data_IF_720990630390
#
_entry.id   IF_720990630390
#
_cell.length_a   1.000
_cell.length_b   1.000
_cell.length_c   1.000
_cell.angle_alpha   90.00
_cell.angle_beta   90.00
_cell.angle_gamma   90.00
#
_symmetry.space_group_name_H-M   'P 1'
#
loop_
_entity.id
_entity.type
_entity.pdbx_description
1 polymer ?
#
# COMPACT_ATOMS: atom_id res chain seq x y z
N UNK A 1 -8.70 24.02 -31.49
CA UNK A 1 -10.37 23.53 -32.31
C UNK A 1 -10.81 22.62 -31.48
N UNK A 2 -12.13 22.58 -30.25
CA UNK A 2 -12.72 22.27 -29.90
C UNK A 2 -13.12 20.90 -30.48
N UNK A 3 -13.32 19.73 -30.19
CA UNK A 3 -13.84 18.20 -30.55
C UNK A 3 -14.91 18.13 -30.05
N UNK A 4 -16.03 17.92 -30.58
CA UNK A 4 -17.59 17.69 -29.88
C UNK A 4 -17.57 16.45 -29.97
N UNK A 5 -17.90 15.39 -28.78
CA UNK A 5 -18.37 13.92 -28.96
C UNK A 5 -19.92 14.00 -29.46
N UNK A 6 -20.14 12.99 -30.65
CA UNK A 6 -21.33 13.29 -31.26
C UNK A 6 -22.10 12.13 -31.24
N UNK A 7 -21.01 10.88 -30.89
CA UNK A 7 -21.56 9.31 -30.96
C UNK A 7 -20.76 8.28 -29.65
N UNK A 8 -21.50 8.01 -28.71
CA UNK A 8 -20.89 7.25 -28.25
C UNK A 8 -21.55 5.69 -28.82
N UNK A 9 -19.87 4.63 -29.05
CA UNK A 9 -20.59 3.55 -29.09
C UNK A 9 -19.49 2.83 -28.33
N UNK A 10 -20.40 1.46 -27.34
CA UNK A 10 -19.57 0.50 -26.94
C UNK A 10 -19.05 -0.61 -27.85
N UNK A 11 -17.49 -0.53 -27.79
CA UNK A 11 -16.92 -1.57 -28.11
C UNK A 11 -16.39 -2.84 -27.51
N UNK A 12 -16.44 -4.03 -27.83
CA UNK A 12 -15.43 -5.18 -27.46
C UNK A 12 -14.43 -4.31 -26.50
N UNK A 13 -13.63 -5.17 -25.64
CA UNK A 13 -12.46 -4.42 -24.87
C UNK A 13 -11.45 -5.31 -25.86
N UNK A 14 -10.69 -4.13 -26.49
CA UNK A 14 -9.61 -4.02 -26.97
C UNK A 14 -8.47 -3.77 -26.39
N UNK A 15 -6.94 -4.35 -26.52
CA UNK A 15 -6.26 -4.35 -25.82
C UNK A 15 -5.22 -2.73 -26.10
N UNK A 16 -5.62 -1.38 -24.71
CA UNK A 16 -4.76 -0.70 -24.86
C UNK A 16 -3.27 -0.36 -24.79
N UNK A 17 -2.51 0.11 -25.32
CA UNK A 17 -1.21 0.81 -25.06
C UNK A 17 -1.14 1.57 -25.04
N UNK A 18 -0.14 2.06 -23.98
CA UNK A 18 0.19 3.39 -23.26
C UNK A 18 1.00 3.89 -24.45
N UNK A 19 1.03 5.19 -24.80
CA UNK A 19 2.34 5.84 -25.65
C UNK A 19 2.65 6.73 -25.10
N UNK A 20 4.15 7.02 -25.29
CA UNK A 20 4.70 8.63 -25.16
C UNK A 20 5.03 9.25 -26.36
N UNK A 21 4.69 10.34 -26.47
CA UNK A 21 4.95 11.09 -27.53
C UNK A 21 6.16 12.48 -26.67
N UNK A 22 7.21 12.69 -27.90
CA UNK A 22 8.56 13.22 -27.49
C UNK A 22 7.83 14.67 -27.19
N UNK A 23 8.39 15.38 -26.49
CA UNK A 23 7.88 17.09 -26.28
C UNK A 23 6.52 17.18 -26.01
N UNK A 24 5.86 16.35 -25.64
CA UNK A 24 4.26 16.82 -25.71
C UNK A 24 4.08 15.54 -24.57
N UNK A 25 3.75 15.97 -23.77
CA UNK A 25 3.46 14.76 -22.45
C UNK A 25 1.61 13.60 -22.63
N UNK A 26 1.07 14.58 -24.00
CA UNK A 26 0.17 13.76 -24.22
C UNK A 26 -0.12 13.15 -25.89
N UNK A 27 -1.07 12.56 -26.19
CA UNK A 27 -1.06 11.57 -27.42
C UNK A 27 -2.47 11.49 -27.42
N UNK A 28 -3.00 11.14 -28.96
CA UNK A 28 -4.52 11.17 -29.18
C UNK A 28 -4.52 9.89 -29.93
N UNK A 29 -5.39 9.18 -29.00
CA UNK A 29 -5.94 7.54 -30.04
C UNK A 29 -6.31 7.87 -31.03
N UNK A 30 -6.22 7.06 -32.15
CA UNK A 30 -7.50 6.84 -33.24
C UNK A 30 -8.30 6.94 -33.46
N UNK A 31 -9.19 7.35 -31.84
CA UNK A 31 -10.78 7.62 -31.33
C UNK A 31 -10.43 9.20 -31.18
N UNK A 32 -9.35 9.68 -31.16
CA UNK A 32 -9.37 11.44 -31.11
C UNK A 32 -9.07 11.72 -29.53
N UNK A 33 -9.35 10.48 -28.57
CA UNK A 33 -8.91 10.69 -27.35
C UNK A 33 -7.79 11.31 -26.73
N UNK A 34 -7.39 12.37 -26.31
CA UNK A 34 -5.95 12.53 -25.53
C UNK A 34 -6.01 12.09 -23.97
N UNK A 35 -4.64 11.28 -23.60
CA UNK A 35 -4.39 10.39 -22.54
C UNK A 35 -3.06 11.77 -21.97
N UNK A 36 -3.29 11.42 -20.82
CA UNK A 36 -2.44 11.89 -19.96
C UNK A 36 -1.76 11.26 -18.47
N UNK A 37 -0.31 11.15 -18.74
CA UNK A 37 0.61 10.57 -17.35
C UNK A 37 0.73 11.49 -16.44
N UNK A 38 0.30 11.42 -15.09
CA UNK A 38 0.40 12.52 -14.17
C UNK A 38 1.44 12.71 -13.06
N UNK A 39 2.27 11.79 -13.26
CA UNK A 39 4.04 11.74 -12.96
C UNK A 39 4.29 11.80 -11.35
N UNK A 40 3.15 10.50 -10.85
CA UNK A 40 3.01 10.10 -9.21
C UNK A 40 3.95 9.70 -8.50
N UNK A 41 4.22 8.33 -9.49
CA UNK A 41 5.20 7.43 -8.93
C UNK A 41 6.97 7.99 -9.55
N UNK A 42 6.63 9.05 -10.33
CA UNK A 42 8.04 9.63 -10.47
C UNK A 42 8.40 10.51 -9.35
N UNK A 43 7.34 11.34 -8.95
CA UNK A 43 7.27 12.50 -7.55
C UNK A 43 7.78 11.42 -6.40
N UNK A 44 6.92 10.54 -6.25
CA UNK A 44 7.31 9.50 -4.91
C UNK A 44 8.65 9.17 -5.02
N UNK A 45 8.85 8.23 -6.27
CA UNK A 45 10.79 8.28 -6.05
C UNK A 45 11.53 9.32 -6.49
N UNK A 46 11.03 10.39 -6.27
CA UNK A 46 12.13 11.76 -5.86
C UNK A 46 12.13 11.90 -4.44
N UNK A 47 10.56 11.95 -3.67
CA UNK A 47 10.64 11.91 -2.30
C UNK A 47 11.48 10.36 -1.81
N UNK A 48 11.23 9.79 -2.22
CA UNK A 48 11.97 8.18 -1.47
C UNK A 48 13.91 8.46 -1.74
N UNK A 49 14.13 9.01 -2.53
CA UNK A 49 15.53 9.45 -3.45
C UNK A 49 16.35 10.69 -2.18
N UNK A 50 15.16 11.68 -1.74
CA UNK A 50 15.62 12.39 -1.21
C UNK A 50 15.60 12.07 0.58
N UNK A 51 15.11 12.07 0.70
CA UNK A 51 14.59 11.12 2.44
C UNK A 51 16.25 10.10 2.30
N UNK A 52 16.61 9.07 1.22
CA UNK A 52 17.23 8.22 1.70
C UNK A 52 18.86 9.03 1.75
N UNK A 53 18.74 10.35 0.82
CA UNK A 53 19.82 10.91 0.50
C UNK A 53 20.21 11.47 2.32
N UNK A 54 19.15 12.53 2.64
CA UNK A 54 18.89 13.28 4.09
C UNK A 54 18.62 12.81 4.77
N UNK A 55 18.37 11.84 5.25
CA UNK A 55 18.02 11.26 6.89
C UNK A 55 18.84 9.79 6.63
N UNK A 56 18.52 9.02 8.20
CA UNK A 56 18.87 7.68 8.20
C UNK A 56 17.59 6.86 8.57
N UNK A 57 16.58 7.45 7.95
CA UNK A 57 15.05 6.70 8.24
C UNK A 57 15.22 5.55 7.36
N UNK A 58 14.71 4.50 7.50
CA UNK A 58 14.17 3.09 6.98
C UNK A 58 12.85 3.58 5.98
N UNK A 59 12.68 2.96 4.84
CA UNK A 59 12.14 3.08 4.03
C UNK A 59 11.41 1.71 3.59
N UNK A 60 10.26 2.05 3.52
CA UNK A 60 9.55 0.64 3.31
C UNK A 60 8.29 1.00 2.37
N UNK A 61 8.42 0.45 0.75
CA UNK A 61 7.62 0.45 0.10
C UNK A 61 6.12 -0.76 -0.36
N UNK A 62 5.53 -0.50 -0.34
CA UNK A 62 4.29 -1.37 -1.09
C UNK A 62 4.49 -1.01 -2.38
N UNK A 63 4.97 -1.93 -3.47
CA UNK A 63 4.60 -1.92 -4.94
C UNK A 63 3.79 -2.93 -5.54
N UNK A 64 2.30 -2.44 -5.47
CA UNK A 64 1.50 -3.72 -6.48
C UNK A 64 1.58 -3.28 -7.74
N UNK A 65 2.02 -2.35 -8.11
CA UNK A 65 2.88 -2.26 -10.02
C UNK A 65 3.64 -2.86 -10.31
N UNK A 66 4.95 -3.20 -9.52
CA UNK A 66 6.18 -3.18 -9.73
C UNK A 66 7.11 -1.89 -10.14
N UNK A 67 7.24 -0.47 -10.19
CA UNK A 67 8.01 -0.12 -10.42
C UNK A 67 8.86 0.68 -9.85
N UNK A 68 9.06 0.25 -8.43
CA UNK A 68 10.17 1.06 -7.72
C UNK A 68 11.37 -0.07 -7.45
N UNK A 69 11.19 -1.20 -8.18
CA UNK A 69 12.80 -2.07 -7.90
C UNK A 69 13.91 -1.21 -8.37
N UNK A 70 14.10 -0.83 -9.86
CA UNK A 70 15.03 -0.44 -10.34
C UNK A 70 15.95 0.79 -9.12
N UNK A 71 14.66 1.70 -8.88
CA UNK A 71 15.10 2.77 -7.57
C UNK A 71 15.66 2.28 -6.08
N UNK A 72 15.42 1.18 -5.82
CA UNK A 72 15.60 0.00 -5.06
C UNK A 72 16.68 -0.34 -4.83
N UNK A 73 16.91 -0.97 -5.90
CA UNK A 73 18.26 -1.79 -6.42
C UNK A 73 19.26 -0.66 -6.10
N UNK A 74 19.08 0.47 -7.33
CA UNK A 74 20.60 1.60 -7.20
C UNK A 74 19.91 2.08 -5.70
N UNK A 75 20.07 2.13 -4.51
CA UNK A 75 20.06 2.66 -3.49
C UNK A 75 20.46 1.67 -2.55
N UNK A 76 20.95 -0.16 -3.44
CA UNK A 76 21.52 -0.81 -2.33
C UNK A 76 20.32 -1.47 -1.63
N UNK A 77 19.11 -1.46 -1.51
CA UNK A 77 17.68 -2.05 -0.91
C UNK A 77 17.49 -3.04 -1.02
N UNK A 78 16.97 -3.93 -0.98
CA UNK A 78 15.93 -5.12 -1.21
C UNK A 78 14.50 -5.05 -1.94
N UNK A 79 14.46 -5.94 -2.75
CA UNK A 79 13.34 -6.04 -3.50
C UNK A 79 12.87 -7.88 -2.78
N UNK A 80 11.98 -7.37 -2.40
CA UNK A 80 10.95 -8.87 -2.01
C UNK A 80 9.88 -8.80 -2.86
N UNK A 81 9.77 -9.96 -3.73
CA UNK A 81 9.03 -10.63 -4.84
C UNK A 81 7.91 -11.33 -4.08
N UNK A 82 6.96 -11.09 -3.86
CA UNK A 82 5.46 -11.96 -3.36
C UNK A 82 4.68 -12.31 -4.36
N UNK A 83 5.03 -13.43 -5.01
CA UNK A 83 4.14 -14.35 -6.20
C UNK A 83 3.85 -15.83 -6.01
N UNK A 84 2.83 -16.42 -6.48
CA UNK A 84 2.62 -18.00 -6.78
C UNK A 84 3.90 -18.67 -7.09
N UNK A 85 4.82 -17.54 -7.55
CA UNK A 85 6.03 -18.44 -7.97
C UNK A 85 7.48 -18.14 -7.75
N UNK A 86 7.28 -17.48 -6.37
CA UNK A 86 8.41 -16.78 -5.76
C UNK A 86 8.90 -17.88 -4.69
N UNK A 87 10.43 -17.61 -4.25
CA UNK A 87 11.12 -18.10 -3.28
C UNK A 87 10.74 -17.80 -1.87
N UNK A 88 10.58 -16.06 -2.41
CA UNK A 88 10.29 -15.09 -0.92
C UNK A 88 8.68 -15.94 -0.38
N UNK A 89 9.17 -15.17 0.94
CA UNK A 89 7.56 -15.52 1.55
C UNK A 89 7.54 -14.66 2.83
N UNK A 90 6.47 -13.87 2.78
CA UNK A 90 6.07 -13.19 4.35
C UNK A 90 5.39 -13.66 5.21
N UNK A 91 5.13 -14.46 6.16
CA UNK A 91 4.10 -14.58 7.33
C UNK A 91 3.22 -14.07 7.87
N UNK A 92 1.59 -13.67 7.77
CA UNK A 92 0.92 -13.06 8.49
C UNK A 92 1.15 -13.24 9.78
N UNK A 93 1.64 -14.55 10.45
CA UNK A 93 1.55 -14.27 11.72
C UNK A 93 2.61 -13.86 12.13
N UNK A 94 3.81 -13.64 12.04
CA UNK A 94 4.62 -13.20 12.98
C UNK A 94 4.63 -11.97 13.23
N UNK A 95 5.40 -12.02 14.37
CA UNK A 95 4.68 -10.94 16.27
C UNK A 95 5.57 -10.54 16.13
N UNK A 96 6.01 -9.30 16.94
CA UNK A 96 7.39 -8.84 17.43
C UNK A 96 7.17 -8.73 18.95
N UNK A 97 7.44 -9.61 20.04
CA UNK A 97 7.06 -9.25 20.98
C UNK A 97 7.81 -8.74 22.06
N UNK A 98 8.75 -7.34 21.44
CA UNK A 98 9.21 -6.13 22.44
C UNK A 98 7.81 -5.18 22.03
N UNK A 99 7.25 -4.91 22.58
CA UNK A 99 6.14 -3.82 22.71
C UNK A 99 5.81 -3.16 24.16
N UNK A 100 5.37 -2.08 24.21
CA UNK A 100 5.31 -1.53 24.98
C UNK A 100 4.71 -1.71 26.64
N UNK A 101 5.14 -2.18 27.52
CA UNK A 101 3.93 -2.43 28.89
C UNK A 101 2.89 -2.29 29.39
N UNK A 102 2.79 -1.34 28.04
CA UNK A 102 0.77 -0.90 28.15
C UNK A 102 -0.02 -1.45 26.98
N UNK A 103 0.73 -2.34 26.05
CA UNK A 103 -0.25 -2.71 24.90
C UNK A 103 0.15 -4.45 24.58
N UNK A 104 -0.64 -5.47 24.78
CA UNK A 104 -0.41 -6.80 24.85
C UNK A 104 0.23 -6.99 23.45
N UNK A 105 1.18 -7.77 22.87
CA UNK A 105 1.17 -7.69 21.25
C UNK A 105 0.64 -8.61 20.90
N UNK A 106 -0.16 -9.61 21.58
CA UNK A 106 -0.97 -10.61 21.12
C UNK A 106 -2.85 -10.40 20.90
N UNK A 107 -2.98 -8.92 21.66
CA UNK A 107 -4.08 -8.43 21.04
C UNK A 107 -4.26 -8.04 19.34
N UNK A 108 -2.79 -6.95 19.61
CA UNK A 108 -3.00 -6.32 17.95
C UNK A 108 -2.74 -7.29 17.11
N UNK A 109 -1.60 -8.49 16.96
CA UNK A 109 -1.65 -9.12 16.39
C UNK A 109 -2.89 -9.73 16.03
N UNK A 110 -4.05 -10.31 17.08
CA UNK A 110 -5.37 -10.61 17.24
C UNK A 110 -6.46 -10.08 16.26
N UNK A 111 -6.26 -8.79 16.05
CA UNK A 111 -7.25 -7.83 15.44
C UNK A 111 -6.64 -7.34 13.94
N UNK A 112 -5.33 -7.82 13.64
CA UNK A 112 -4.99 -7.59 12.41
C UNK A 112 -5.33 -9.25 11.81
N UNK A 113 -4.90 -10.54 12.59
CA UNK A 113 -5.97 -11.77 12.12
C UNK A 113 -7.24 -11.73 11.78
N UNK A 114 -7.87 -11.13 12.97
CA UNK A 114 -9.45 -10.79 12.29
C UNK A 114 -9.58 -9.60 11.73
N UNK A 115 -9.01 -9.36 11.13
CA UNK A 115 -9.08 -8.04 9.46
C UNK A 115 -8.82 -8.82 8.76
N UNK A 116 -7.61 -9.56 8.58
CA UNK A 116 -6.96 -10.39 7.32
C UNK A 116 -8.41 -11.36 7.21
N UNK A 117 -8.68 -12.37 8.13
CA UNK A 117 -9.84 -13.37 7.98
C UNK A 117 -10.59 -12.49 7.27
N UNK A 118 -11.43 -11.17 8.09
CA UNK A 118 -12.44 -10.59 7.15
C UNK A 118 -12.50 -10.66 5.91
N UNK A 119 -11.31 -10.17 5.41
CA UNK A 119 -11.04 -10.08 3.86
C UNK A 119 -11.06 -11.45 3.24
N UNK A 120 -10.73 -12.84 3.66
CA UNK A 120 -10.90 -13.69 3.23
C UNK A 120 -12.56 -14.21 3.29
N UNK A 121 -13.07 -14.46 4.52
CA UNK A 121 -14.11 -14.73 4.74
C UNK A 121 -15.74 -13.94 4.84
N UNK A 122 -15.17 -12.72 5.55
CA UNK A 122 -16.97 -11.75 5.55
C UNK A 122 -17.38 -11.05 4.89
N UNK A 123 -16.85 -11.50 3.73
CA UNK A 123 -18.07 -11.08 2.20
C UNK A 123 -18.67 -9.81 2.47
N UNK A 124 -19.80 -9.30 2.00
CA UNK A 124 -19.97 -8.26 2.35
C UNK A 124 -20.77 -7.69 3.83
N UNK A 125 -20.75 -8.39 4.38
CA UNK A 125 -21.38 -7.95 6.07
C UNK A 125 -20.47 -8.69 6.92
N UNK A 126 -19.61 -8.93 6.59
CA UNK A 126 -18.30 -8.64 7.51
C UNK A 126 -18.34 -9.94 8.51
N UNK A 127 -17.38 -10.36 8.96
CA UNK A 127 -17.15 -11.18 10.11
C UNK A 127 -18.57 -11.43 11.74
N UNK A 128 -19.19 -12.38 11.98
CA UNK A 128 -20.42 -12.16 12.68
C UNK A 128 -19.54 -12.55 13.84
N UNK A 129 -20.68 -12.21 15.07
CA UNK A 129 -19.30 -11.97 16.56
C UNK A 129 -19.06 -12.77 16.70
N UNK A 130 -20.01 -14.18 16.62
CA UNK A 130 -19.67 -15.86 16.96
C UNK A 130 -18.13 -15.81 16.05
N UNK A 131 -18.31 -15.81 14.92
CA UNK A 131 -17.01 -15.85 13.93
C UNK A 131 -15.82 -15.37 14.60
N UNK A 132 -15.65 -13.93 15.03
CA UNK A 132 -14.96 -13.44 15.58
C UNK A 132 -14.03 -13.97 17.28
N UNK A 133 -14.74 -14.47 17.54
CA UNK A 133 -14.63 -14.98 18.94
C UNK A 133 -13.94 -16.66 18.49
N UNK A 134 -14.26 -16.96 18.01
CA UNK A 134 -13.12 -18.26 17.33
C UNK A 134 -12.32 -17.86 16.94
N UNK A 135 -12.31 -17.16 15.76
CA UNK A 135 -10.71 -16.46 15.32
C UNK A 135 -9.77 -15.78 16.29
N UNK A 136 -9.98 -15.81 16.91
CA UNK A 136 -9.19 -15.01 18.44
C UNK A 136 -9.00 -15.93 19.35
N UNK A 137 -9.92 -16.89 19.64
CA UNK A 137 -9.59 -18.11 20.66
C UNK A 137 -8.33 -18.65 19.64
N UNK A 138 -8.72 -19.13 18.89
CA UNK A 138 -7.65 -20.21 17.98
C UNK A 138 -6.48 -19.33 17.54
N UNK A 139 -6.39 -17.76 17.58
CA UNK A 139 -5.08 -17.01 17.46
C UNK A 139 -4.68 -17.36 18.90
N UNK A 140 -5.24 -17.15 19.95
CA UNK A 140 -4.82 -17.38 21.53
C UNK A 140 -4.02 -18.55 21.68
N UNK A 141 -4.82 -19.50 20.97
CA UNK A 141 -3.94 -20.91 21.17
C UNK A 141 -3.00 -21.44 20.43
N UNK A 142 -2.74 -20.58 19.08
CA UNK A 142 -1.57 -21.30 18.29
C UNK A 142 -0.22 -20.28 18.89
N UNK A 143 -0.65 -19.32 19.07
CA UNK A 143 0.72 -18.43 19.58
C UNK A 143 1.47 -19.06 21.10
N UNK A 144 0.78 -19.54 21.61
CA UNK A 144 1.06 -20.46 22.95
C UNK A 144 2.40 -20.80 22.94
N UNK A 145 2.80 -21.53 22.10
CA UNK A 145 4.05 -22.38 21.89
C UNK A 145 5.45 -21.64 21.46
N UNK A 146 4.72 -20.15 21.22
CA UNK A 146 5.53 -19.36 20.46
C UNK A 146 6.05 -18.44 22.02
N UNK A 147 4.85 -18.09 22.47
CA UNK A 147 4.94 -17.05 23.82
C UNK A 147 5.45 -17.65 24.73
N UNK A 148 5.85 -19.19 25.06
CA UNK A 148 6.62 -19.98 25.70
C UNK A 148 8.08 -19.76 25.77
N UNK A 149 8.05 -20.34 24.55
CA UNK A 149 9.42 -20.34 23.83
C UNK A 149 9.66 -19.39 22.53
N UNK A 150 9.74 -18.45 22.69
CA UNK A 150 9.90 -18.08 21.12
C UNK A 150 11.11 -18.03 20.66
N UNK A 151 10.97 -18.69 19.70
CA UNK A 151 11.89 -19.01 18.80
C UNK A 151 11.59 -19.12 17.22
N UNK A 152 12.23 -19.08 15.93
CA UNK A 152 11.65 -19.06 14.82
C UNK A 152 10.61 -20.64 14.46
N UNK A 153 11.00 -21.75 14.70
CA UNK A 153 10.58 -22.75 14.38
C UNK A 153 9.00 -23.46 15.44
N UNK A 154 8.59 -22.19 16.15
CA UNK A 154 7.47 -22.09 17.56
C UNK A 154 6.84 -21.04 16.63
N UNK A 155 7.01 -19.63 15.73
CA UNK A 155 5.99 -19.01 14.76
C UNK A 155 4.92 -19.99 14.18
N UNK A 156 3.81 -19.66 14.68
CA UNK A 156 2.57 -19.77 13.77
C UNK A 156 2.46 -19.84 12.64
N UNK A 157 2.66 -20.30 11.53
CA UNK A 157 1.61 -20.11 9.95
C UNK A 157 0.45 -20.22 9.71
N UNK A 158 -0.48 -19.84 8.91
CA UNK A 158 -1.82 -19.72 8.65
C UNK A 158 -2.46 -20.92 8.87
N UNK A 159 -1.55 -21.92 8.30
CA UNK A 159 -1.95 -23.43 8.03
C UNK A 159 -2.65 -23.68 9.80
N UNK A 160 -1.39 -23.40 10.89
CA UNK A 160 -1.74 -23.95 12.56
C UNK A 160 -3.15 -23.17 12.46
N UNK A 161 -3.67 -21.46 12.45
CA UNK A 161 -4.68 -21.01 12.73
C UNK A 161 -6.01 -21.72 11.82
N UNK A 162 -5.83 -22.62 11.04
CA UNK A 162 -6.93 -23.38 9.96
C UNK A 162 -6.96 -24.97 10.70
N UNK A 163 -5.53 -25.28 11.17
CA UNK A 163 -6.03 -26.62 11.77
C UNK A 163 -6.60 -26.56 13.28
N UNK A 164 -6.32 -25.35 14.03
CA UNK A 164 -7.29 -25.32 15.24
C UNK A 164 -8.66 -24.77 14.46
N UNK A 165 -8.89 -23.93 14.22
CA UNK A 165 -10.38 -24.00 13.70
C UNK A 165 -11.27 -25.30 13.24
N UNK A 166 -10.65 -26.35 12.45
CA UNK A 166 -11.01 -27.82 12.17
C UNK A 166 -11.07 -28.40 13.42
N UNK A 167 -10.95 -28.22 14.80
CA UNK A 167 -10.49 -29.06 16.02
C UNK A 167 -12.19 -28.01 16.80
N UNK A 168 -12.34 -26.89 16.49
CA UNK A 168 -13.15 -26.20 16.96
C UNK A 168 -14.61 -26.92 16.65
N UNK A 169 -15.76 -27.16 17.87
CA UNK A 169 -17.14 -28.23 17.74
C UNK A 169 -18.13 -27.22 16.70
N UNK A 170 -17.94 -25.65 16.80
CA UNK A 170 -18.99 -24.73 16.65
C UNK A 170 -18.83 -24.68 14.80
N UNK A 171 -19.90 -24.57 14.25
CA UNK A 171 -20.21 -25.07 12.56
C UNK A 171 -20.03 -23.64 11.96
N UNK A 172 -20.05 -22.76 12.62
CA UNK A 172 -18.83 -21.28 11.90
C UNK A 172 -17.44 -21.71 11.92
N UNK A 173 -16.57 -22.31 12.65
CA UNK A 173 -15.16 -22.89 13.20
C UNK A 173 -15.44 -23.38 11.87
N UNK A 174 -15.80 -24.30 11.42
CA UNK A 174 -15.87 -24.61 9.79
C UNK A 174 -15.79 -24.35 8.66
N UNK A 175 -17.34 -23.36 9.25
CA UNK A 175 -17.13 -23.05 7.58
C UNK A 175 -15.73 -21.59 7.29
N UNK A 176 -15.22 -21.12 8.46
CA UNK A 176 -13.94 -20.53 8.31
C UNK A 176 -12.99 -20.86 7.97
N UNK A 177 -12.81 -22.38 8.82
CA UNK A 177 -11.36 -23.60 8.16
C UNK A 177 -12.17 -23.80 6.72
N UNK A 178 -12.69 -24.45 6.40
CA UNK A 178 -13.36 -24.55 4.63
C UNK A 178 -13.29 -23.03 3.67
N UNK A 179 -13.04 -21.53 4.31
CA UNK A 179 -13.35 -20.50 3.60
C UNK A 179 -11.35 -20.33 3.51
N UNK A 180 -11.06 -21.08 4.64
CA UNK A 180 -9.31 -20.35 4.56
C UNK A 180 -8.70 -21.51 4.07
N UNK A 181 -9.16 -22.82 2.98
CA UNK A 181 -8.61 -23.80 3.03
C UNK A 181 -7.84 -23.61 1.72
N UNK A 182 -8.27 -22.59 0.48
CA UNK A 182 -7.88 -21.84 -0.37
C UNK A 182 -6.39 -21.28 -0.43
N UNK A 183 -6.29 -21.01 0.76
CA UNK A 183 -5.11 -20.04 1.54
C UNK A 183 -3.94 -20.91 1.86
N UNK A 184 -4.32 -21.76 2.35
CA UNK A 184 -3.73 -23.07 3.68
C UNK A 184 -2.56 -24.38 2.60
N UNK A 185 -3.79 -24.92 1.78
CA UNK A 185 -3.47 -26.00 0.81
C UNK A 185 -4.06 -25.78 -0.50
N UNK A 186 -4.49 -25.01 -0.47
CA UNK A 186 -4.87 -24.71 -1.90
C UNK A 186 -3.81 -24.15 -2.88
N UNK A 187 -4.43 -22.91 -3.91
CA UNK A 187 -3.83 -22.35 -5.47
C UNK A 187 -3.50 -20.85 -4.41
N UNK A 188 -3.81 -20.47 -3.46
CA UNK A 188 -3.83 -18.95 -2.98
C UNK A 188 -2.61 -19.16 -1.83
N UNK A 189 -2.00 -20.39 -1.56
CA UNK A 189 -1.45 -20.51 -0.74
C UNK A 189 0.07 -19.77 -0.41
N UNK A 190 0.51 -18.50 -1.05
CA UNK A 190 1.74 -17.79 -1.02
C UNK A 190 1.86 -17.27 0.54
N UNK A 191 1.25 -17.02 1.07
CA UNK A 191 0.78 -16.54 2.54
C UNK A 191 1.34 -17.93 3.95
N UNK A 192 0.94 -19.23 3.28
CA UNK A 192 0.97 -20.19 4.46
C UNK A 192 2.63 -20.50 4.25
N UNK A 193 3.12 -19.83 4.88
CA UNK A 193 4.99 -20.12 4.75
C UNK A 193 5.35 -19.09 5.91
N UNK A 194 6.27 -19.40 6.77
CA UNK A 194 7.29 -19.02 7.81
C UNK A 194 8.20 -18.00 6.80
N UNK A 195 8.75 -16.34 6.98
CA UNK A 195 9.24 -15.91 6.47
C UNK A 195 10.89 -16.13 6.39
N UNK A 196 11.25 -16.08 5.08
CA UNK A 196 12.22 -16.41 5.02
C UNK A 196 13.38 -15.40 4.26
N UNK A 197 12.84 -14.07 4.29
CA UNK A 197 13.71 -12.92 3.51
C UNK A 197 14.39 -12.04 4.67
N UNK A 198 15.16 -11.54 4.33
CA UNK A 198 15.83 -10.71 5.55
C UNK A 198 14.99 -9.45 5.03
N UNK A 199 14.04 -8.84 6.15
CA UNK A 199 13.38 -7.53 6.41
C UNK A 199 13.82 -6.73 6.50
N UNK A 200 15.38 -6.23 7.33
CA UNK A 200 16.01 -5.44 8.16
C UNK A 200 16.81 -4.41 7.05
N UNK A 201 17.32 -4.95 6.07
CA UNK A 201 17.97 -4.19 5.16
C UNK A 201 16.49 -2.26 5.25
N UNK A 202 17.87 -1.59 5.21
CA UNK A 202 17.04 0.09 5.68
C UNK A 202 16.08 0.43 4.41
N UNK A 203 16.10 -0.02 3.17
CA UNK A 203 15.56 0.55 2.18
C UNK A 203 14.23 -0.70 1.32
N UNK A 204 13.64 -1.18 1.94
CA UNK A 204 12.90 -2.47 1.45
C UNK A 204 11.78 -1.97 1.07
N UNK A 205 11.78 -2.95 -0.76
CA UNK A 205 10.45 -3.11 -1.48
C UNK A 205 9.77 -4.23 -1.63
N UNK A 206 8.46 -4.55 -0.87
CA UNK A 206 7.49 -5.40 -1.35
C UNK A 206 6.56 -5.33 -2.48
N UNK A 207 7.35 -6.14 -4.11
CA UNK A 207 6.90 -6.38 -5.12
C UNK A 207 5.71 -7.34 -5.24
N UNK A 208 4.76 -6.43 -5.24
CA UNK A 208 3.59 -7.88 -5.52
C UNK A 208 2.66 -7.54 -6.50
N UNK A 209 2.90 -7.20 -7.77
CA UNK A 209 2.49 -6.95 -8.97
C UNK A 209 2.11 -8.69 -9.58
N UNK A 210 2.77 -9.21 -9.40
CA UNK A 210 2.42 -10.91 -9.43
C UNK A 210 1.05 -11.40 -8.93
N UNK A 211 0.95 -11.14 -7.62
CA UNK A 211 -0.33 -11.08 -7.05
C UNK A 211 -1.53 -10.94 -7.88
N UNK A 212 -2.24 -11.79 -8.18
CA UNK A 212 -4.05 -12.19 -8.59
C UNK A 212 -4.49 -10.74 -7.83
N UNK A 213 -5.64 -10.51 -8.44
CA UNK A 213 -6.53 -9.07 -7.79
C UNK A 213 -6.93 -9.52 -6.34
N UNK A 214 -7.14 -10.90 -6.02
CA UNK A 214 -7.65 -11.27 -4.67
C UNK A 214 -6.67 -10.83 -3.52
N UNK A 215 -5.53 -11.91 -3.97
CA UNK A 215 -3.95 -11.81 -3.44
C UNK A 215 -3.66 -10.56 -3.34
N UNK A 216 -3.70 -9.06 -4.28
CA UNK A 216 -3.08 -8.37 -4.31
C UNK A 216 -3.71 -7.38 -3.17
N UNK A 217 -5.00 -7.45 -2.64
CA UNK A 217 -5.02 -6.78 -1.09
C UNK A 217 -4.43 -6.85 0.29
N UNK A 218 -5.03 -8.69 0.08
CA UNK A 218 -4.42 -9.62 1.40
C UNK A 218 -2.84 -9.28 1.13
N UNK A 219 -2.21 -9.28 0.53
CA UNK A 219 -0.55 -8.75 0.18
C UNK A 219 -0.56 -7.37 0.84
N UNK A 220 -1.26 -6.28 0.05
CA UNK A 220 -0.80 -4.92 1.15
C UNK A 220 -1.18 -4.98 2.04
N UNK A 221 -2.19 -5.51 3.20
CA UNK A 221 -2.55 -5.51 4.16
C UNK A 221 -2.00 -6.35 5.13
N UNK A 222 -0.94 -7.25 4.67
CA UNK A 222 0.29 -8.26 5.24
C UNK A 222 1.44 -7.38 5.36
N UNK A 223 1.79 -6.35 3.87
CA UNK A 223 2.99 -5.47 4.08
C UNK A 223 2.60 -4.53 5.25
N UNK A 224 1.51 -4.19 5.53
CA UNK A 224 1.14 -3.15 6.74
C UNK A 224 1.64 -3.22 7.71
N UNK A 225 1.24 -4.69 7.86
CA UNK A 225 1.31 -4.93 9.60
C UNK A 225 3.19 -5.49 9.58
N UNK A 226 3.35 -6.06 8.65
CA UNK A 226 4.78 -5.52 8.65
C UNK A 226 5.76 -4.68 8.61
N UNK A 227 5.15 -3.84 8.16
CA UNK A 227 5.69 -2.49 8.43
C UNK A 227 5.56 -1.51 9.90
N UNK A 228 4.34 -2.32 10.25
CA UNK A 228 3.74 -2.10 12.18
C UNK A 228 5.07 -2.75 12.83
N UNK A 229 4.90 -3.96 12.33
CA UNK A 229 6.09 -4.52 13.15
C UNK A 229 7.50 -3.72 13.20
N UNK A 230 8.27 -3.71 11.81
CA UNK A 230 9.70 -2.42 11.84
C UNK A 230 9.46 -0.93 12.81
N UNK A 231 8.16 -0.49 12.11
CA UNK A 231 8.00 0.69 13.58
C UNK A 231 8.08 0.55 14.90
N UNK A 232 7.57 -0.34 15.55
CA UNK A 232 7.57 -1.08 16.84
C UNK A 232 8.81 -1.52 17.15
N UNK A 233 9.51 -2.42 16.55
CA UNK A 233 11.36 -2.91 16.72
C UNK A 233 11.80 -1.75 16.49
N UNK A 234 12.06 -0.72 15.78
CA UNK A 234 12.83 0.83 15.74
C UNK A 234 12.66 1.58 17.32
N UNK A 235 11.34 1.42 17.46
CA UNK A 235 10.71 2.21 18.86
C UNK A 235 11.65 1.91 20.14
N UNK A 236 11.49 0.36 20.47
CA UNK A 236 12.23 -0.45 21.58
C UNK A 236 13.55 -0.48 20.76
N UNK A 237 14.43 -0.92 20.00
CA UNK A 237 15.61 -1.09 19.76
C UNK A 237 15.99 0.23 20.44
N UNK A 238 17.30 0.56 21.37
CA UNK A 238 18.12 1.34 22.07
C UNK A 238 18.74 2.12 20.75
N UNK A 239 19.64 1.22 19.64
CA UNK A 239 20.07 1.53 18.40
C UNK A 239 19.49 2.72 17.63
N UNK A 240 18.33 2.24 17.24
CA UNK A 240 17.22 2.65 16.12
C UNK A 240 15.90 3.69 16.63
N UNK A 241 15.78 3.76 17.97
CA UNK A 241 14.64 4.51 18.61
C UNK A 241 14.95 6.02 18.07
N UNK A 242 15.98 7.16 17.46
CA UNK A 242 16.21 7.46 16.92
C UNK A 242 15.87 8.17 15.55
N UNK A 243 15.60 6.53 14.81
CA UNK A 243 15.12 6.61 13.06
C UNK A 243 13.45 7.03 13.49
N UNK A 244 13.20 7.27 11.88
CA UNK A 244 11.71 7.18 11.46
C UNK A 244 11.88 6.26 10.74
N UNK A 245 10.51 5.31 10.62
CA UNK A 245 10.24 4.25 9.87
C UNK A 245 9.55 5.10 8.33
N UNK A 246 9.85 5.20 6.99
CA UNK A 246 9.36 6.04 6.20
C UNK A 246 8.34 4.72 5.52
N UNK A 247 6.78 4.63 4.95
CA UNK A 247 5.97 3.87 4.31
C UNK A 247 5.37 4.45 2.96
N UNK A 248 5.97 3.86 2.10
CA UNK A 248 5.22 4.38 0.94
C UNK A 248 4.44 3.05 0.71
N UNK A 249 2.79 3.73 0.09
CA UNK A 249 2.00 2.74 -0.20
C UNK A 249 1.45 3.66 -1.55
N UNK A 250 1.88 2.12 -2.79
CA UNK A 250 1.19 2.66 -3.83
C UNK A 250 -0.28 2.44 -4.20
N UNK A 251 -0.83 2.76 -4.97
CA UNK A 251 -2.42 2.30 -5.58
C UNK A 251 -3.38 2.19 -3.86
N UNK A 252 -2.95 2.63 -2.78
CA UNK A 252 -3.62 3.13 -1.37
C UNK A 252 -5.09 3.07 -1.68
N UNK A 253 -6.09 3.09 -2.40
CA UNK A 253 -7.37 3.18 -2.39
C UNK A 253 -7.58 1.70 -2.55
N UNK A 254 -7.20 0.98 -2.81
CA UNK A 254 -7.07 -0.54 -3.47
C UNK A 254 -7.52 -1.20 -1.28
N UNK A 255 -7.22 -0.73 -0.78
CA UNK A 255 -7.55 -0.82 0.95
C UNK A 255 -8.53 -0.33 1.60
N UNK A 256 -8.73 0.74 0.97
CA UNK A 256 -10.09 1.58 1.43
C UNK A 256 -11.19 1.01 1.09
N UNK A 257 -11.45 -0.19 0.03
CA UNK A 257 -12.57 -0.18 -0.69
C UNK A 257 -13.46 -1.40 0.79
N UNK A 258 -12.80 -1.84 1.29
CA UNK A 258 -13.50 -2.56 2.19
C UNK A 258 -13.28 -2.25 3.71
N UNK A 259 -14.15 -1.85 4.70
CA UNK A 259 -14.57 -0.77 5.67
C UNK A 259 -13.19 -1.74 6.98
N UNK A 260 -13.30 -2.81 7.18
CA UNK A 260 -12.81 -3.15 8.16
C UNK A 260 -10.96 -3.02 7.76
N UNK A 261 -10.36 -3.37 6.47
CA UNK A 261 -9.18 -2.55 6.14
C UNK A 261 -9.30 -1.20 6.12
N UNK A 262 -9.91 -0.65 5.67
CA UNK A 262 -10.07 1.07 5.66
C UNK A 262 -9.95 1.59 7.51
N UNK A 263 -10.82 0.50 8.44
CA UNK A 263 -10.73 0.45 9.80
C UNK A 263 -9.27 0.39 10.29
N UNK A 264 -8.88 -0.42 10.03
CA UNK A 264 -7.11 -1.02 10.54
C UNK A 264 -5.89 -0.18 9.85
N UNK A 265 -6.15 0.75 8.64
CA UNK A 265 -5.42 1.38 7.88
C UNK A 265 -5.34 2.90 8.78
N UNK A 266 -6.04 3.10 8.70
CA UNK A 266 -6.67 4.59 9.64
C UNK A 266 -5.70 4.37 11.02
N UNK A 267 -6.36 3.42 12.09
CA UNK A 267 -5.98 3.23 12.98
C UNK A 267 -4.16 2.75 13.46
N UNK A 268 -3.41 2.23 12.39
CA UNK A 268 -1.70 2.12 11.68
C UNK A 268 -1.47 3.61 11.56
N UNK A 269 -2.40 4.58 10.91
CA UNK A 269 -1.68 5.74 10.65
C UNK A 269 -1.95 6.87 11.77
N UNK A 270 -3.02 6.81 12.58
CA UNK A 270 -2.27 7.41 13.82
C UNK A 270 -1.79 6.85 14.57
N UNK A 271 -1.17 5.91 14.41
CA UNK A 271 -0.36 4.96 15.60
C UNK A 271 0.98 5.71 15.11
N UNK A 272 0.99 5.40 13.58
CA UNK A 272 2.40 5.73 13.06
C UNK A 272 3.40 7.23 13.53
N UNK A 273 2.42 8.24 13.46
CA UNK A 273 2.69 9.31 14.20
C UNK A 273 3.27 9.41 15.56
N UNK A 274 2.55 8.97 16.10
CA UNK A 274 3.07 8.76 18.17
C UNK A 274 4.32 7.91 17.96
N UNK A 275 4.72 7.02 16.99
CA UNK A 275 5.91 5.62 17.01
C UNK A 275 6.86 6.07 16.02
N UNK A 276 6.91 7.52 15.18
CA UNK A 276 8.08 7.44 14.49
C UNK A 276 7.60 7.16 13.29
N UNK A 277 6.43 6.38 12.92
CA UNK A 277 6.14 6.12 11.36
C UNK A 277 6.20 7.25 10.79
N UNK A 278 6.31 7.64 9.19
CA UNK A 278 5.80 8.43 8.44
C UNK A 278 5.31 8.10 7.23
N UNK A 279 3.93 7.54 7.03
CA UNK A 279 3.05 6.62 6.48
C UNK A 279 2.74 7.99 5.24
N UNK A 280 2.49 7.48 3.94
CA UNK A 280 2.54 8.03 2.78
C UNK A 280 1.73 7.35 1.85
N UNK A 281 0.88 7.70 1.69
CA UNK A 281 0.05 7.17 0.64
C UNK A 281 -0.15 8.27 -1.03
N UNK A 282 -0.40 6.67 -2.03
CA UNK A 282 -0.73 7.16 -3.02
C UNK A 282 -1.07 6.94 -4.07
N UNK A 283 -2.06 7.16 -4.94
CA UNK A 283 -3.15 7.07 -5.52
C UNK A 283 -3.51 7.94 -6.37
N UNK A 284 -4.27 7.21 -7.36
CA UNK A 284 -4.65 7.87 -8.49
C UNK A 284 -6.44 8.34 -8.39
N UNK A 285 -6.76 7.67 -7.85
CA UNK A 285 -8.45 7.17 -7.65
C UNK A 285 -8.83 7.95 -6.64
N UNK A 286 -9.20 9.13 -6.45
CA UNK A 286 -9.37 10.11 -5.72
C UNK A 286 -11.12 9.79 -5.03
N UNK A 287 -11.50 9.56 -6.05
CA UNK A 287 -13.28 9.50 -6.06
C UNK A 287 -13.37 8.19 -5.13
N UNK A 288 -12.20 7.31 -5.21
CA UNK A 288 -13.02 6.00 -4.13
C UNK A 288 -12.25 6.44 -2.55
N UNK A 289 -10.89 7.03 -3.10
CA UNK A 289 -10.49 7.74 -1.55
C UNK A 289 -10.97 8.15 -0.65
N UNK A 290 -12.57 9.50 -0.85
CA UNK A 290 -13.08 10.29 -0.56
C UNK A 290 -14.73 10.03 -0.09
N UNK A 291 -15.06 8.36 -0.38
CA UNK A 291 -16.00 7.36 -0.63
C UNK A 291 -16.34 7.27 0.91
N UNK A 292 -15.55 6.79 1.54
CA UNK A 292 -15.25 6.28 2.93
C UNK A 292 -15.00 7.61 4.11
N UNK A 293 -16.03 7.69 4.91
CA UNK A 293 -15.60 8.33 6.09
C UNK A 293 -14.16 8.46 6.78
N UNK A 294 -13.39 6.94 7.05
CA UNK A 294 -12.48 6.46 7.16
C UNK A 294 -11.34 7.28 7.30
N UNK A 295 -11.54 7.47 5.46
CA UNK A 295 -10.46 8.35 5.09
C UNK A 295 -10.46 10.08 5.01
N UNK A 296 -11.41 10.72 5.49
CA UNK A 296 -11.53 12.25 6.13
C UNK A 296 -10.81 12.02 7.02
N UNK A 297 -10.74 11.10 7.99
CA UNK A 297 -9.45 11.41 9.18
C UNK A 297 -8.23 11.20 8.49
N UNK A 298 -7.80 10.51 7.34
CA UNK A 298 -6.33 10.26 6.68
C UNK A 298 -5.98 11.83 6.40
N UNK A 299 -6.83 12.53 5.54
CA UNK A 299 -7.10 14.11 5.26
C UNK A 299 -6.48 14.58 6.23
N UNK A 300 -6.82 14.78 7.02
CA UNK A 300 -7.21 15.80 8.27
C UNK A 300 -5.97 15.58 9.43
N UNK A 301 -5.07 14.35 9.03
CA UNK A 301 -4.31 13.86 10.30
C UNK A 301 -3.10 13.95 8.86
N UNK A 302 -3.17 14.21 7.91
CA UNK A 302 -1.63 14.49 6.95
C UNK A 302 -1.02 15.84 6.82
N UNK A 303 -0.23 16.09 7.21
CA UNK A 303 0.33 17.40 7.12
C UNK A 303 1.41 17.74 6.10
N UNK A 304 1.36 17.01 4.71
CA UNK A 304 1.42 17.22 3.18
C UNK A 304 0.36 16.57 2.52
N UNK A 305 0.00 17.39 1.88
CA UNK A 305 -0.60 16.95 0.37
C UNK A 305 0.07 17.26 -0.83
N UNK A 306 0.48 16.94 -1.46
CA UNK A 306 0.99 16.67 -3.05
C UNK A 306 -0.01 16.25 -4.19
N UNK A 307 -0.59 17.81 -4.30
CA UNK A 307 -1.63 16.87 -5.41
C UNK A 307 -1.10 17.53 -6.82
N UNK A 308 -0.78 16.43 -8.26
CA UNK A 308 -0.12 16.59 -9.26
C UNK A 308 -1.72 16.86 -10.11
N UNK A 309 -1.89 16.95 -11.51
CA UNK A 309 -2.63 16.85 -12.53
C UNK A 309 -3.85 15.80 -12.12
N UNK A 310 -5.28 16.56 -12.14
CA UNK A 310 -6.71 15.52 -11.82
C UNK A 310 -7.95 15.62 -12.55
N UNK A 311 -7.72 14.62 -12.64
CA UNK A 311 -9.32 14.39 -13.63
C UNK A 311 -10.05 15.57 -13.62
N UNK A 312 -10.94 15.27 -14.55
CA UNK A 312 -11.64 16.62 -14.68
C UNK A 312 -13.46 16.10 -13.88
N UNK A 313 -13.23 15.06 -13.21
CA UNK A 313 -14.23 14.73 -12.46
C UNK A 313 -14.13 15.10 -10.90
N UNK A 314 -12.70 14.41 -10.54
CA UNK A 314 -12.45 14.54 -9.35
C UNK A 314 -12.46 15.69 -8.76
N UNK A 315 -12.12 17.31 -9.53
CA UNK A 315 -11.72 18.11 -9.62
C UNK A 315 -13.21 19.24 -8.58
N UNK A 316 -14.16 18.76 -8.72
CA UNK A 316 -15.68 19.15 -8.02
C UNK A 316 -15.27 18.68 -6.22
N UNK A 317 -14.99 17.70 -6.63
CA UNK A 317 -15.35 16.51 -5.10
C UNK A 317 -13.59 17.08 -4.15
N UNK A 318 -12.77 17.15 -4.88
CA UNK A 318 -11.41 17.89 -4.49
C UNK A 318 -11.47 19.24 -3.85
N UNK A 319 -12.59 20.26 -4.33
CA UNK A 319 -12.52 21.64 -4.50
C UNK A 319 -13.48 21.75 -2.77
N UNK A 320 -14.15 20.99 -3.07
CA UNK A 320 -14.93 21.27 -1.69
C UNK A 320 -14.33 20.20 -0.42
N UNK A 321 -14.20 19.02 -0.45
CA UNK A 321 -13.28 18.35 0.64
C UNK A 321 -11.90 19.29 1.31
N UNK A 322 -11.25 20.01 0.03
CA UNK A 322 -9.84 20.41 0.88
C UNK A 322 -10.03 21.90 0.85
N UNK A 323 -11.30 22.10 0.55
CA UNK A 323 -11.43 24.11 0.40
C UNK A 323 -10.97 24.67 -0.93
N UNK A 324 -10.45 24.20 -1.94
CA UNK A 324 -9.43 25.06 -2.85
C UNK A 324 -10.60 25.45 -3.52
N UNK A 325 -9.95 27.05 -3.86
CA UNK A 325 -10.42 27.73 -4.75
C UNK A 325 -10.48 27.68 -5.88
N UNK A 326 -11.22 28.54 -6.88
CA UNK A 326 -11.27 28.10 -8.37
C UNK A 326 -9.91 28.24 -9.11
N UNK A 327 -9.29 29.45 -8.78
CA UNK A 327 -8.10 29.46 -8.91
C UNK A 327 -7.03 29.03 -8.30
N UNK A 328 -7.06 28.30 -7.39
CA UNK A 328 -5.59 27.13 -6.99
C UNK A 328 -6.23 26.20 -7.77
N UNK A 329 -7.35 25.73 -8.13
CA UNK A 329 -7.98 24.24 -8.72
C UNK A 329 -7.25 24.58 -10.33
N UNK A 330 -7.14 25.47 -10.85
CA UNK A 330 -6.36 26.23 -12.01
C UNK A 330 -4.86 24.97 -12.15
N UNK A 331 -4.27 25.16 -11.12
CA UNK A 331 -2.97 24.71 -10.93
C UNK A 331 -3.23 23.00 -11.28
N UNK A 332 -3.90 22.43 -10.58
CA UNK A 332 -4.02 21.33 -11.08
C UNK A 332 -5.09 20.40 -12.24
N UNK A 333 -5.62 21.38 -12.50
CA UNK A 333 -6.58 20.94 -14.07
C UNK A 333 -5.60 21.19 -15.54
N UNK A 334 -4.41 22.27 -15.29
CA UNK A 334 -4.11 22.15 -16.95
C UNK A 334 -2.83 22.15 -16.13
N UNK A 335 -2.23 21.19 -15.31
CA UNK A 335 -1.02 21.59 -15.01
C UNK A 335 0.05 20.60 -16.14
N UNK A 336 0.99 21.03 -15.91
CA UNK A 336 2.11 20.00 -17.01
C UNK A 336 2.73 18.84 -16.22
N UNK A 337 3.46 17.91 -16.62
CA UNK A 337 4.67 16.93 -15.16
C UNK A 337 5.24 17.99 -14.20
N UNK A 338 5.32 17.36 -13.39
CA UNK A 338 5.83 18.07 -12.07
C UNK A 338 5.42 19.47 -12.00
N UNK A 339 4.14 19.74 -11.82
CA UNK A 339 3.36 21.00 -11.72
C UNK A 339 2.17 20.09 -10.93
N UNK A 340 1.61 21.19 -10.29
CA UNK A 340 0.79 20.92 -8.94
C UNK A 340 0.58 21.64 -7.72
N UNK A 341 0.05 21.52 -6.70
CA UNK A 341 -0.04 22.22 -5.67
C UNK A 341 -0.14 21.13 -3.97
N UNK A 342 1.01 21.92 -3.05
CA UNK A 342 1.59 21.22 -2.07
C UNK A 342 0.63 21.74 -0.83
N UNK A 343 0.28 21.50 -0.25
CA UNK A 343 -0.70 21.78 0.89
C UNK A 343 0.39 21.40 2.06
N UNK A 344 0.35 22.24 2.47
CA UNK A 344 1.23 22.00 4.39
C UNK A 344 0.63 22.61 5.20
N UNK A 345 -0.08 21.88 6.09
CA UNK A 345 -1.27 22.60 7.09
C UNK A 345 -2.45 23.28 6.31
N UNK A 346 -2.33 24.72 6.65
CA UNK A 346 -3.61 25.60 6.17
C UNK A 346 -2.79 26.50 5.19
N UNK A 347 -1.59 26.23 4.41
CA UNK A 347 -1.16 26.86 3.36
C UNK A 347 -0.82 26.03 2.13
N UNK A 348 -1.34 26.37 1.13
CA UNK A 348 -1.66 25.96 -0.23
C UNK A 348 -0.55 26.80 -1.27
N UNK A 349 0.41 25.69 -1.61
CA UNK A 349 1.68 26.74 -2.68
C UNK A 349 1.29 25.89 -3.90
N UNK A 350 1.58 26.32 -4.93
CA UNK A 350 1.34 26.01 -6.64
C UNK A 350 3.29 25.98 -6.26
N UNK A 351 3.80 24.76 -7.17
CA UNK A 351 4.74 24.36 -7.42
C UNK A 351 5.00 23.62 -9.00
N UNK A 352 6.33 24.12 -9.07
CA UNK A 352 6.85 23.55 -10.16
C UNK A 352 8.28 22.88 -10.18
N UNK A 353 8.32 21.19 -10.10
CA UNK A 353 9.40 20.57 -9.95
C UNK A 353 9.76 20.10 -11.39
N UNK A 354 10.65 20.66 -11.78
CA UNK A 354 11.25 20.26 -13.49
C UNK A 354 12.61 19.29 -12.74
N UNK A 355 12.44 17.93 -13.37
CA UNK A 355 13.42 17.70 -13.08
C UNK A 355 14.45 17.30 -14.12
N UNK A 356 16.24 17.16 -14.38
CA UNK A 356 17.06 16.82 -15.16
C UNK A 356 16.55 15.52 -16.11
N UNK A 357 16.43 15.54 -17.45
CA UNK A 357 15.99 14.44 -17.74
C UNK A 357 17.28 13.66 -18.65
N UNK A 358 17.76 14.11 -18.76
CA UNK A 358 19.62 13.90 -19.13
C UNK A 358 20.17 12.82 -18.39
N UNK A 359 19.94 13.03 -16.87
CA UNK A 359 20.35 12.24 -15.76
C UNK A 359 20.18 10.60 -15.86
N UNK A 360 20.83 9.85 -15.03
CA UNK A 360 20.82 8.77 -14.70
C UNK A 360 19.78 8.32 -13.79
N UNK A 361 19.72 9.29 -12.65
CA UNK A 361 18.44 9.33 -11.80
C UNK A 361 17.18 9.39 -12.50
N UNK A 362 17.42 10.60 -13.68
CA UNK A 362 15.62 10.27 -14.07
C UNK A 362 15.42 9.21 -15.44
N UNK A 363 16.51 8.75 -15.48
CA UNK A 363 15.88 7.09 -16.30
C UNK A 363 16.03 5.86 -14.95
N UNK A 364 15.72 5.96 -14.15
CA UNK A 364 16.23 5.31 -12.66
C UNK A 364 14.33 5.57 -12.41
N UNK A 365 14.12 6.63 -12.25
CA UNK A 365 12.42 7.16 -11.33
C UNK A 365 11.42 7.18 -12.65
N UNK A 366 12.05 7.46 -13.87
CA UNK A 366 10.60 7.28 -14.74
C UNK A 366 10.29 6.35 -15.26
N UNK A 367 8.86 6.04 -15.53
CA UNK A 367 8.20 5.00 -15.28
C UNK A 367 7.85 4.68 -17.19
N UNK A 368 8.12 5.95 -17.80
CA UNK A 368 7.91 6.08 -19.64
C UNK A 368 9.42 5.40 -20.11
N UNK A 369 8.45 4.65 -21.13
CA UNK A 369 9.60 3.70 -21.99
C UNK A 369 10.62 5.07 -22.43
N UNK A 370 11.84 4.73 -22.31
CA UNK A 370 13.08 5.65 -22.78
C UNK A 370 13.18 5.07 -24.19
N UNK A 371 12.94 5.80 -25.56
CA UNK A 371 13.47 5.75 -26.66
C UNK A 371 14.88 5.06 -26.67
N UNK A 372 15.19 3.90 -27.12
CA UNK A 372 16.07 3.26 -27.78
C UNK A 372 17.25 3.79 -28.39
N UNK A 373 16.63 4.90 -29.16
CA UNK A 373 17.62 5.62 -30.21
C UNK A 373 18.91 6.68 -29.19
N UNK A 374 19.49 6.62 -28.79
CA UNK A 374 21.04 7.17 -29.09
C UNK A 374 22.32 6.29 -28.08
N UNK A 375 22.52 5.17 -28.74
CA UNK A 375 23.87 4.71 -28.90
C UNK A 375 24.66 4.98 -30.35
#
# INVERSE_FOLDING_TARGET
MAVHVTRKKLMEPVPVYDMTVPSHMNYILDNGLVVHNSGKSFSAKREITNAFLVTHDDIIICDPEGEYAPLVEQLGGQVIKISPTSTHHINPMDINLNYSDEENPLSLKSDFILSLCELIVGGKDGLKPVEKTLIDRCVRMVYQDYLNDPKPENMPVLGDLYDCLRTQDEKEAQYIATALEIYVTGSLSVFNHRTNVDIHNRVVCYDIRELGKQLKKIGMHIVQDQVWNRVTENRFSEENAHKYTRYYMDEFHLLLKEEQTAAYSVEIWKRFRKWKGIPTAITQNVKDLLASKEVENIFENSDFIYMLNQAPGDRKILSQQLGISPHQLSYVTHSGEGEGLLFYGNTIIPFVDRFPTDTELYRIMTTKPLDQEAT
#
